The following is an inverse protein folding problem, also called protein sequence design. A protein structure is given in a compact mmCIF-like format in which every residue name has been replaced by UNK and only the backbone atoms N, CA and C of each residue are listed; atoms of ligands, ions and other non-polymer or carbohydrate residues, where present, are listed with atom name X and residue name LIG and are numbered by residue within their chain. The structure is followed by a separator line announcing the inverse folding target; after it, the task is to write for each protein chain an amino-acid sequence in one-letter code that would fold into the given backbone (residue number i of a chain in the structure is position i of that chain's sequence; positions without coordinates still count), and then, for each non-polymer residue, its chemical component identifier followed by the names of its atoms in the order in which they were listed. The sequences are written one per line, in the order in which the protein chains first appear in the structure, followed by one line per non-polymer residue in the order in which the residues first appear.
data_IF_475501118740
#
_entry.id   IF_475501118740
#
_cell.length_a   1.000
_cell.length_b   1.000
_cell.length_c   1.000
_cell.angle_alpha   90.00
_cell.angle_beta   90.00
_cell.angle_gamma   90.00
#
_symmetry.space_group_name_H-M   'P 1'
#
loop_
_entity.id
_entity.type
_entity.pdbx_description
1 polymer ?
#
# COMPACT_ATOMS: atom_id res chain seq x y z
N UNK A 1 -5.02 7.88 -10.47
CA UNK A 1 -5.90 7.05 -9.63
C UNK A 1 -6.94 6.87 -10.21
N UNK A 2 -7.29 5.10 -9.66
CA UNK A 2 -8.29 4.02 -10.46
C UNK A 2 -9.31 3.71 -9.35
N UNK A 3 -10.71 3.48 -9.64
CA UNK A 3 -11.17 2.52 -8.83
C UNK A 3 -11.15 1.30 -8.91
N UNK A 4 -11.40 1.00 -8.04
CA UNK A 4 -10.66 -0.52 -7.46
C UNK A 4 -11.42 -1.79 -8.51
N UNK A 5 -12.73 -1.58 -8.74
CA UNK A 5 -13.58 -2.50 -9.69
C UNK A 5 -12.88 -2.13 -11.31
N UNK A 6 -12.47 -1.15 -11.55
CA UNK A 6 -11.88 -0.28 -12.78
C UNK A 6 -10.33 -1.50 -13.38
N UNK A 7 -9.60 -1.97 -11.74
CA UNK A 7 -8.30 -3.07 -12.26
C UNK A 7 -9.10 -4.45 -12.87
N UNK A 8 -10.37 -4.80 -13.32
CA UNK A 8 -10.56 -6.15 -13.58
C UNK A 8 -10.01 -5.53 -15.19
N UNK A 9 -10.00 -4.38 -15.94
CA UNK A 9 -9.68 -4.23 -17.00
C UNK A 9 -8.25 -4.37 -17.42
N UNK A 10 -7.59 -3.99 -15.99
CA UNK A 10 -6.13 -4.28 -16.56
C UNK A 10 -5.54 -5.23 -16.02
N UNK A 11 -6.38 -6.28 -15.38
CA UNK A 11 -6.00 -7.82 -15.08
C UNK A 11 -6.14 -8.51 -16.20
N UNK A 12 -7.76 -8.03 -17.08
CA UNK A 12 -7.65 -9.19 -18.55
C UNK A 12 -6.82 -8.53 -19.43
N UNK A 13 -5.89 -7.41 -19.39
CA UNK A 13 -5.12 -6.78 -20.45
C UNK A 13 -3.72 -7.93 -20.36
N UNK A 14 -3.39 -8.33 -18.98
CA UNK A 14 -2.18 -8.48 -18.99
C UNK A 14 -2.71 -10.28 -18.89
N UNK A 15 -3.46 -10.76 -18.59
CA UNK A 15 -4.55 -12.58 -19.16
C UNK A 15 -3.97 -12.44 -20.62
N UNK A 16 -4.59 -11.67 -21.36
CA UNK A 16 -4.64 -11.74 -22.40
C UNK A 16 -3.15 -11.90 -23.43
N UNK A 17 -2.35 -11.63 -22.78
CA UNK A 17 -0.98 -11.75 -23.08
C UNK A 17 -0.37 -13.62 -22.84
N UNK A 18 -1.32 -14.11 -22.16
CA UNK A 18 -0.86 -15.48 -21.30
C UNK A 18 -0.25 -15.05 -19.97
N UNK A 19 0.05 -14.24 -19.33
CA UNK A 19 0.24 -13.83 -18.10
C UNK A 19 -0.58 -13.43 -16.98
N UNK A 20 -0.39 -14.71 -16.37
CA UNK A 20 -1.11 -15.14 -14.45
C UNK A 20 -0.63 -14.65 -13.15
N UNK A 21 0.92 -14.47 -13.78
CA UNK A 21 1.90 -13.51 -12.47
C UNK A 21 1.39 -12.32 -12.57
N UNK A 22 0.22 -12.12 -11.46
CA UNK A 22 -0.37 -10.87 -11.37
C UNK A 22 -0.33 -10.25 -10.23
N UNK A 23 0.24 -8.97 -9.73
CA UNK A 23 0.14 -8.63 -8.27
C UNK A 23 -0.48 -7.38 -8.45
N UNK A 24 -1.81 -7.14 -7.58
CA UNK A 24 -2.59 -5.78 -7.59
C UNK A 24 -1.85 -5.14 -6.21
N UNK A 25 -1.59 -3.58 -6.55
CA UNK A 25 -0.90 -3.33 -5.32
C UNK A 25 -1.87 -1.92 -5.42
N UNK A 26 -2.51 -1.79 -4.07
CA UNK A 26 -3.07 -0.13 -3.65
C UNK A 26 -2.03 0.78 -3.06
N UNK A 27 -2.00 1.71 -3.33
CA UNK A 27 -0.88 3.05 -3.26
C UNK A 27 -1.58 4.50 -2.87
N UNK A 28 -3.30 4.24 -2.70
CA UNK A 28 -4.21 5.88 -2.12
C UNK A 28 -4.91 6.47 -3.59
N UNK A 29 -5.76 6.94 -3.57
CA UNK A 29 -6.65 7.40 -4.22
C UNK A 29 -6.50 8.82 -3.74
N UNK A 30 -6.40 9.70 -5.22
CA UNK A 30 -6.31 11.24 -4.86
C UNK A 30 -7.66 11.74 -4.35
N UNK A 31 -7.80 12.21 -3.29
CA UNK A 31 -8.52 12.95 -2.29
C UNK A 31 -8.36 14.96 -2.43
N UNK A 32 -8.88 15.21 -3.48
CA UNK A 32 -8.78 16.54 -3.63
C UNK A 32 -7.67 16.82 -4.03
N UNK A 33 -7.03 18.22 -3.60
CA UNK A 33 -5.54 18.46 -4.35
C UNK A 33 -4.47 18.09 -3.12
N UNK A 34 -2.96 17.26 -3.73
CA UNK A 34 -2.21 16.98 -2.97
C UNK A 34 -2.49 15.81 -2.05
N UNK A 35 -3.23 15.34 -1.64
CA UNK A 35 -3.63 14.37 -0.89
C UNK A 35 -4.12 13.22 -1.22
N UNK A 36 -3.79 11.76 -0.54
CA UNK A 36 -4.20 10.77 -0.79
C UNK A 36 -4.90 10.19 -0.17
N UNK A 37 -6.45 9.35 -0.24
CA UNK A 37 -6.77 8.47 0.65
C UNK A 37 -6.79 7.23 0.34
N UNK A 38 -6.47 6.59 1.45
CA UNK A 38 -6.32 4.37 1.21
C UNK A 38 -7.93 4.37 1.32
N UNK A 39 -8.83 3.90 0.40
CA UNK A 39 -10.45 3.49 1.18
C UNK A 39 -10.03 1.94 1.28
N UNK A 40 -9.79 1.00 2.49
CA UNK A 40 -9.69 0.15 2.66
C UNK A 40 -10.87 -1.08 2.27
N UNK A 41 -11.97 -0.68 1.31
CA UNK A 41 -12.81 -1.07 0.64
C UNK A 41 -12.47 -1.88 -0.35
N UNK A 42 -11.08 -1.08 -0.75
CA UNK A 42 -10.29 -1.36 -2.37
C UNK A 42 -9.69 -2.40 -2.32
N UNK A 43 -9.56 -3.15 -1.01
CA UNK A 43 -8.63 -4.42 -0.85
C UNK A 43 -9.57 -5.38 -1.00
N UNK A 44 -10.81 -5.87 -0.22
CA UNK A 44 -11.16 -6.89 -0.85
C UNK A 44 -12.06 -7.17 -2.30
N UNK A 45 -12.37 -5.57 -2.83
CA UNK A 45 -12.80 -5.70 -4.02
C UNK A 45 -11.57 -6.07 -5.32
N UNK A 46 -10.93 -5.86 -5.19
CA UNK A 46 -9.86 -6.04 -5.96
C UNK A 46 -9.03 -7.37 -5.94
N UNK A 47 -9.32 -8.16 -4.39
CA UNK A 47 -9.24 -9.19 -4.25
C UNK A 47 -10.03 -10.32 -5.43
N UNK A 48 -11.27 -9.78 -5.48
CA UNK A 48 -12.27 -10.59 -6.54
C UNK A 48 -11.73 -10.95 -7.81
N UNK A 49 -10.56 -10.10 -8.50
CA UNK A 49 -9.90 -10.82 -9.50
C UNK A 49 -9.21 -11.99 -9.30
N UNK A 50 -9.17 -12.57 -7.85
CA UNK A 50 -8.82 -13.78 -7.80
C UNK A 50 -6.65 -13.56 -7.68
N UNK A 51 -6.24 -12.62 -7.64
CA UNK A 51 -4.90 -12.25 -7.34
C UNK A 51 -4.46 -11.63 -6.52
N UNK A 52 -3.62 -11.99 -5.44
CA UNK A 52 -2.70 -11.38 -4.36
C UNK A 52 -2.80 -9.89 -4.61
N UNK A 53 -3.07 -9.20 -3.19
CA UNK A 53 -3.46 -7.87 -3.30
C UNK A 53 -1.82 -7.64 -2.52
N UNK A 54 -1.34 -6.71 -2.95
CA UNK A 54 -0.43 -5.65 -2.17
C UNK A 54 -0.82 -3.83 -1.24
N UNK A 55 -0.37 -3.64 -0.42
CA UNK A 55 -0.58 -2.90 -0.04
C UNK A 55 0.40 -2.02 0.54
N UNK A 56 0.63 -0.89 -0.59
CA UNK A 56 1.74 0.44 -0.35
C UNK A 56 1.79 0.97 0.81
N UNK A 57 2.34 0.87 1.66
CA UNK A 57 2.59 1.50 3.10
C UNK A 57 2.89 3.17 2.70
N UNK A 58 3.70 2.87 2.39
CA UNK A 58 4.29 4.11 1.84
C UNK A 58 4.28 5.39 1.12
N UNK A 59 3.78 4.90 -0.16
CA UNK A 59 3.10 6.00 -0.68
C UNK A 59 1.78 6.15 -0.84
N UNK A 60 1.12 5.66 0.20
CA UNK A 60 -0.21 5.66 0.46
C UNK A 60 -0.58 6.39 1.94
N UNK A 61 0.63 7.65 2.00
CA UNK A 61 0.55 8.37 3.01
C UNK A 61 1.55 9.88 2.44
N UNK A 62 1.87 9.77 1.02
CA UNK A 62 2.39 10.52 0.23
C UNK A 62 1.35 12.08 0.10
N UNK A 63 2.14 13.15 0.13
CA UNK A 63 1.49 14.27 -0.38
C UNK A 63 1.89 14.76 -1.99
N UNK A 64 1.02 14.32 -3.02
CA UNK A 64 1.72 14.53 -4.28
C UNK A 64 1.46 16.35 -4.21
N UNK A 65 2.61 16.39 -5.00
CA UNK A 65 3.65 17.72 -5.51
C UNK A 65 3.15 18.95 -4.23
N UNK A 66 3.02 17.83 -2.85
CA UNK A 66 2.75 18.60 -1.53
C UNK A 66 3.94 19.84 -0.89
N UNK A 67 5.03 19.71 -1.84
CA UNK A 67 6.17 20.90 -0.98
C UNK A 67 6.75 21.84 -2.27
N UNK A 68 5.56 21.92 -3.63
CA UNK A 68 6.21 22.66 -4.67
C UNK A 68 6.98 21.92 -5.46
N UNK A 69 8.07 21.69 -5.55
CA UNK A 69 8.79 21.31 -6.44
C UNK A 69 9.24 19.48 -6.21
N UNK A 70 8.88 19.27 -5.21
CA UNK A 70 8.77 17.59 -4.76
C UNK A 70 7.67 17.02 -4.14
N UNK A 71 7.22 15.61 -4.15
CA UNK A 71 6.41 15.59 -3.33
C UNK A 71 6.47 15.31 -1.93
N UNK A 72 5.65 15.66 -1.21
CA UNK A 72 5.52 15.83 0.50
C UNK A 72 5.30 13.88 0.91
N UNK A 73 4.93 13.70 1.97
CA UNK A 73 4.62 12.83 2.86
C UNK A 73 4.57 12.64 4.27
N UNK A 74 3.72 11.79 4.88
CA UNK A 74 3.80 11.95 6.43
C UNK A 74 4.04 10.32 6.65
N UNK A 75 4.96 9.57 7.19
CA UNK A 75 5.96 8.85 7.50
C UNK A 75 5.08 8.40 8.83
N UNK A 76 4.30 9.19 9.54
CA UNK A 76 4.26 8.69 11.26
C UNK A 76 2.95 7.79 10.43
N UNK A 77 2.07 7.88 9.61
CA UNK A 77 1.25 7.32 9.15
C UNK A 77 1.37 5.67 8.85
N UNK A 78 2.38 5.44 8.35
CA UNK A 78 3.13 4.31 7.60
C UNK A 78 2.22 3.03 8.54
N UNK A 79 2.65 2.87 9.61
CA UNK A 79 2.44 2.43 10.55
C UNK A 79 0.60 1.88 10.78
N UNK A 80 0.08 3.04 11.03
CA UNK A 80 -1.00 3.02 10.83
C UNK A 80 -1.78 2.23 9.66
N UNK A 81 -1.48 2.63 8.21
CA UNK A 81 -1.70 2.12 7.49
C UNK A 81 -1.67 0.54 7.17
N UNK A 82 -0.39 0.48 7.64
CA UNK A 82 -0.22 -0.93 7.28
C UNK A 82 -0.86 -1.80 8.12
N UNK A 83 -1.24 -1.20 9.64
CA UNK A 83 -1.65 -1.92 10.45
C UNK A 83 -3.02 -2.18 9.93
N UNK A 84 -3.96 -1.37 9.53
CA UNK A 84 -5.18 -1.30 8.44
C UNK A 84 -5.30 -2.56 7.80
N UNK A 85 -4.23 -2.28 6.51
CA UNK A 85 -4.34 -3.11 5.64
C UNK A 85 -4.07 -4.97 6.09
N UNK A 86 -3.39 -4.75 6.42
CA UNK A 86 -2.90 -6.28 7.27
C UNK A 86 -4.33 -6.79 7.83
N UNK A 87 -5.00 -5.98 9.01
CA UNK A 87 -5.98 -6.35 9.76
C UNK A 87 -6.99 -6.63 8.53
N UNK A 88 -7.48 -6.47 7.32
CA UNK A 88 -8.82 -6.46 6.28
C UNK A 88 -7.85 -7.66 5.59
N UNK A 89 -6.71 -8.16 5.52
CA UNK A 89 -5.83 -9.76 5.33
C UNK A 89 -5.44 -8.89 3.62
N UNK A 90 -4.33 -8.69 3.17
CA UNK A 90 -3.56 -8.49 2.33
C UNK A 90 -2.20 -10.00 2.37
N UNK A 91 -1.87 -10.04 1.07
CA UNK A 91 -1.09 -11.04 0.60
C UNK A 91 0.26 -10.76 0.47
N UNK A 92 0.48 -9.04 0.73
CA UNK A 92 1.65 -8.53 1.22
C UNK A 92 1.85 -7.34 1.45
N UNK A 93 2.81 -6.98 1.97
CA UNK A 93 3.40 -5.40 2.32
C UNK A 93 4.26 -4.86 1.35
N UNK A 94 4.09 -3.54 0.73
CA UNK A 94 5.37 -2.44 0.43
C UNK A 94 5.55 -1.49 1.17
N UNK A 95 6.92 -1.45 1.23
CA UNK A 95 7.67 -0.37 2.03
C UNK A 95 8.80 0.10 1.71
N UNK A 96 9.14 1.26 1.85
CA UNK A 96 9.94 1.97 1.78
C UNK A 96 11.34 2.18 2.85
N UNK A 97 12.13 1.59 2.64
CA UNK A 97 12.97 2.26 3.64
C UNK A 97 14.57 2.81 3.50
N UNK A 98 14.98 3.68 4.50
CA UNK A 98 16.27 4.45 4.06
C UNK A 98 16.78 4.73 5.73
N UNK A 99 18.56 4.65 5.48
CA UNK A 99 19.03 4.73 6.95
C UNK A 99 18.87 6.16 7.33
N UNK A 100 19.08 7.23 6.51
CA UNK A 100 18.50 8.64 6.57
C UNK A 100 17.39 8.82 5.67
N UNK A 101 16.16 8.60 5.51
CA UNK A 101 15.32 9.39 5.18
C UNK A 101 15.29 10.60 4.71
N UNK A 102 15.36 11.63 5.52
CA UNK A 102 15.48 12.92 5.68
C UNK A 102 16.51 13.68 4.49
N UNK A 103 17.75 12.59 4.28
CA UNK A 103 18.46 12.81 3.34
C UNK A 103 18.81 11.96 1.65
N UNK A 104 17.30 11.06 1.72
CA UNK A 104 16.85 10.43 0.36
C UNK A 104 16.53 11.04 -0.67
N UNK A 105 17.40 10.89 -1.85
CA UNK A 105 16.98 11.54 -3.10
C UNK A 105 15.33 11.53 -3.77
N UNK A 106 15.34 10.46 -3.75
CA UNK A 106 13.38 10.38 -3.40
C UNK A 106 12.57 9.80 -2.09
N UNK A 107 11.18 10.43 -2.07
CA UNK A 107 10.77 9.84 -1.42
C UNK A 107 10.62 9.74 -0.25
N UNK A 108 11.93 10.37 0.09
CA UNK A 108 12.51 10.52 1.58
C UNK A 108 11.34 10.55 2.74
N UNK A 109 10.32 11.66 2.35
CA UNK A 109 9.38 12.01 3.60
C UNK A 109 8.22 11.09 3.67
N UNK A 110 8.56 9.73 3.01
CA UNK A 110 7.36 8.64 3.15
C UNK A 110 7.85 7.42 3.83
N UNK A 111 9.38 7.24 3.65
CA UNK A 111 9.95 6.33 4.38
C UNK A 111 9.94 6.04 5.22
N UNK A 112 10.06 4.97 5.96
CA UNK A 112 10.45 4.10 7.57
C UNK A 112 11.83 4.33 7.96
N UNK A 113 12.22 4.79 8.66
CA UNK A 113 13.57 4.27 8.75
C UNK A 113 13.68 3.19 9.20
N UNK A 114 15.49 2.92 8.72
CA UNK A 114 15.53 1.36 8.52
C UNK A 114 15.76 0.67 9.68
N UNK A 115 16.50 1.36 10.80
CA UNK A 115 16.32 0.99 12.44
C UNK A 115 14.96 0.68 12.92
N UNK A 116 13.59 0.99 12.31
CA UNK A 116 12.31 0.99 13.07
C UNK A 116 11.98 -0.29 12.17
N UNK A 117 12.66 -0.87 11.06
CA UNK A 117 12.01 -1.70 10.15
C UNK A 117 11.17 -3.28 11.09
N UNK A 118 12.29 -3.30 11.44
CA UNK A 118 12.29 -4.64 12.63
C UNK A 118 10.88 -4.62 13.64
N UNK A 119 11.03 -3.73 13.90
CA UNK A 119 10.32 -3.22 15.05
C UNK A 119 8.70 -3.17 14.70
N UNK A 120 8.73 -2.38 13.61
CA UNK A 120 7.21 -2.07 12.22
C UNK A 120 6.49 -3.50 12.01
N UNK A 121 7.82 -4.50 11.47
CA UNK A 121 7.54 -5.75 11.04
C UNK A 121 6.79 -6.63 12.06
N UNK A 122 8.00 -6.86 12.79
CA UNK A 122 7.40 -8.32 14.09
C UNK A 122 5.84 -8.00 14.88
N UNK A 123 5.29 -6.42 14.55
CA UNK A 123 3.93 -6.19 14.73
C UNK A 123 3.03 -6.75 13.88
N UNK A 124 3.30 -5.88 12.67
CA UNK A 124 2.98 -6.33 11.56
C UNK A 124 2.45 -7.72 10.93
N UNK A 125 3.21 -9.13 11.51
CA UNK A 125 3.42 -10.13 11.15
C UNK A 125 2.49 -10.66 12.37
N UNK A 126 2.37 -9.88 13.52
CA UNK A 126 1.57 -10.72 14.79
C UNK A 126 0.12 -10.19 14.10
N UNK A 127 -0.33 -8.89 13.29
CA UNK A 127 -1.83 -8.78 12.84
C UNK A 127 -2.37 -9.76 11.91
N UNK A 128 -0.92 -9.80 10.94
CA UNK A 128 -1.45 -10.68 9.66
C UNK A 128 -1.92 -12.29 10.25
N UNK A 129 -1.21 -12.76 11.23
CA UNK A 129 -1.36 -13.92 12.08
C UNK A 129 -2.95 -14.12 12.37
N UNK A 130 -3.02 -13.12 12.92
CA UNK A 130 -4.56 -13.02 13.39
C UNK A 130 -5.32 -12.64 12.37
N UNK A 131 -5.30 -11.98 11.65
CA UNK A 131 -6.66 -11.57 10.59
C UNK A 131 -6.47 -12.98 9.58
N UNK A 132 -5.53 -13.73 9.10
CA UNK A 132 -5.05 -15.10 8.40
C UNK A 132 -5.78 -16.01 9.18
N UNK A 133 -5.74 -16.13 10.38
CA UNK A 133 -7.09 -17.10 11.56
C UNK A 133 -8.00 -16.66 11.05
N UNK A 134 -8.70 -15.80 10.81
CA UNK A 134 -10.24 -15.22 10.23
C UNK A 134 -10.26 -15.25 9.73
N UNK A 135 -10.00 -15.37 8.02
CA UNK A 135 -9.97 -14.85 6.46
C UNK A 135 -11.44 -14.07 6.98
N UNK A 136 -11.47 -12.64 6.18
CA UNK A 136 -12.94 -12.05 5.91
C UNK A 136 -13.05 -12.20 4.48
N UNK A 137 -14.07 -12.15 3.77
CA UNK A 137 -14.34 -12.69 2.20
C UNK A 137 -15.91 -11.71 2.00
N UNK A 138 -15.79 -10.93 1.28
CA UNK A 138 -17.19 -10.14 0.76
C UNK A 138 -17.82 -11.04 -0.22
#
# INVERSE_FOLDING_TARGET
FLAPWDMKQVVAKIEDTGNENILLTERGASFGYNTLVSDMRSLPIMAQNGYPIVFDATHSVQQPGGQGTTSGGQREFVSVLARAAVSVGVAALFIETHQDPDSAPSDGPNMVRLDELETLLSQLVAFDKLAKSNPYTI
#
